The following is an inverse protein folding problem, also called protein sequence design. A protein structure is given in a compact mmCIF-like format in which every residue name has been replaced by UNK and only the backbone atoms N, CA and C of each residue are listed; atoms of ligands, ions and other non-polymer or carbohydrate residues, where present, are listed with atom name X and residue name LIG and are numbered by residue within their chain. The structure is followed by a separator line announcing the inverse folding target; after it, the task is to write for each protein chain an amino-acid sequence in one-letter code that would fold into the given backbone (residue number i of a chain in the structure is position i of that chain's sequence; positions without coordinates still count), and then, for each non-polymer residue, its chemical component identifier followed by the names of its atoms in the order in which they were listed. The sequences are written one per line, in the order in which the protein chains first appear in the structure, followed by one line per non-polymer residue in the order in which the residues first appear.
data_IF_439394833021
#
_entry.id   IF_439394833021
#
_cell.length_a   1.000
_cell.length_b   1.000
_cell.length_c   1.000
_cell.angle_alpha   90.00
_cell.angle_beta   90.00
_cell.angle_gamma   90.00
#
_symmetry.space_group_name_H-M   'P 1'
#
loop_
_entity.id
_entity.type
_entity.pdbx_description
1 polymer ?
#
# COMPACT_ATOMS: atom_id res chain seq x y z
N UNK A 1 -2.73 9.81 20.31
CA UNK A 1 -1.63 9.20 20.86
C UNK A 1 -0.38 9.73 21.21
N UNK A 2 0.22 9.22 22.33
CA UNK A 2 1.36 10.12 23.05
C UNK A 2 2.75 9.77 22.92
N UNK A 3 3.24 10.49 22.86
CA UNK A 3 4.96 10.43 22.82
C UNK A 3 5.66 9.03 23.99
N UNK A 4 6.14 8.00 23.31
CA UNK A 4 6.29 6.60 23.82
C UNK A 4 7.67 6.63 24.26
N UNK A 5 8.99 7.34 23.10
CA UNK A 5 10.17 6.98 23.14
C UNK A 5 10.75 8.47 23.71
N UNK A 6 10.53 9.56 22.53
CA UNK A 6 10.87 10.74 22.25
C UNK A 6 10.21 11.90 22.70
N UNK A 7 10.81 12.78 22.90
CA UNK A 7 9.71 13.69 23.16
C UNK A 7 9.58 14.72 21.97
N UNK A 8 8.75 14.78 20.82
CA UNK A 8 7.98 14.87 20.08
C UNK A 8 7.04 15.95 20.17
N UNK A 9 6.54 16.94 19.03
CA UNK A 9 5.46 17.10 19.48
C UNK A 9 4.11 16.41 18.44
N UNK A 10 4.60 15.55 17.98
CA UNK A 10 3.52 14.72 17.24
C UNK A 10 3.73 13.52 18.09
N UNK A 11 3.14 12.11 17.34
CA UNK A 11 2.60 11.24 17.72
C UNK A 11 4.33 10.13 17.17
N UNK A 12 4.63 9.20 17.99
CA UNK A 12 5.69 8.05 17.60
C UNK A 12 5.00 7.16 17.14
N UNK A 13 4.06 6.65 17.39
CA UNK A 13 2.79 5.62 17.46
C UNK A 13 1.13 5.99 16.89
N UNK A 14 0.83 4.91 15.82
CA UNK A 14 -0.53 5.03 15.46
C UNK A 14 -0.90 4.19 14.97
N UNK A 15 -2.45 3.38 15.37
CA UNK A 15 -3.55 2.99 15.50
C UNK A 15 -4.42 3.12 14.70
N UNK A 16 -5.21 2.72 13.48
CA UNK A 16 -6.76 2.89 12.76
C UNK A 16 -7.09 1.92 12.43
N UNK A 17 -8.43 2.33 12.43
CA UNK A 17 -8.85 1.24 11.46
C UNK A 17 -10.15 2.02 10.63
N UNK A 18 -10.53 1.53 9.33
CA UNK A 18 -11.08 2.46 8.26
C UNK A 18 -11.85 1.22 7.88
N UNK A 19 -13.17 1.67 7.71
CA UNK A 19 -14.15 0.82 7.21
C UNK A 19 -14.87 1.09 5.65
N UNK A 20 -14.22 0.80 4.58
CA UNK A 20 -14.85 0.63 3.26
C UNK A 20 -16.27 0.68 2.88
N UNK A 21 -16.84 1.35 1.98
CA UNK A 21 -18.24 1.51 1.68
C UNK A 21 -18.62 -0.03 1.05
N UNK A 22 -17.89 -0.39 0.57
CA UNK A 22 -18.44 -2.22 -0.13
C UNK A 22 -18.31 -3.46 1.23
N UNK A 23 -17.92 -2.83 2.62
CA UNK A 23 -17.69 -3.00 4.13
C UNK A 23 -16.34 -3.94 4.01
N UNK A 24 -15.59 -3.78 3.22
CA UNK A 24 -13.87 -4.31 4.31
C UNK A 24 -13.77 -3.53 4.99
N UNK A 25 -12.57 -3.62 5.66
CA UNK A 25 -12.21 -3.38 6.69
C UNK A 25 -10.64 -3.07 6.75
N UNK A 26 -10.46 -1.87 6.64
CA UNK A 26 -8.41 -1.87 6.53
C UNK A 26 -8.40 -1.61 7.88
N UNK A 27 -6.84 -2.05 8.37
CA UNK A 27 -6.50 -1.47 10.00
C UNK A 27 -5.05 -1.35 9.47
N UNK A 28 -4.43 -0.05 10.13
CA UNK A 28 -3.44 -0.15 10.05
C UNK A 28 -2.67 0.50 11.41
N UNK A 29 -0.82 -0.07 11.64
CA UNK A 29 -0.61 0.22 12.56
C UNK A 29 1.58 0.91 12.21
N UNK A 30 1.65 1.77 12.46
CA UNK A 30 2.63 3.06 12.08
C UNK A 30 3.56 3.31 13.45
N UNK A 31 4.94 2.98 13.95
CA UNK A 31 5.41 3.44 14.96
C UNK A 31 6.92 3.76 14.54
N UNK A 32 7.07 4.93 15.19
CA UNK A 32 9.12 5.15 15.22
C UNK A 32 9.43 4.64 17.04
N UNK A 33 8.71 3.78 17.66
CA UNK A 33 8.96 3.42 18.99
C UNK A 33 8.84 2.29 19.27
N UNK A 34 8.99 1.17 18.21
CA UNK A 34 9.19 -0.40 18.55
C UNK A 34 10.28 -0.63 18.22
N UNK A 35 11.16 -1.07 19.67
CA UNK A 35 12.38 -1.69 19.57
C UNK A 35 12.94 -2.73 18.54
N UNK A 36 13.78 -2.60 18.14
CA UNK A 36 14.14 -4.15 17.22
C UNK A 36 13.53 -3.42 15.82
N UNK A 37 12.36 -2.63 15.75
CA UNK A 37 12.13 -2.03 14.67
C UNK A 37 12.30 -2.44 13.12
N UNK A 38 11.80 -2.08 12.12
CA UNK A 38 12.04 -2.20 10.65
C UNK A 38 11.00 -3.61 10.44
N UNK A 39 9.98 -3.26 10.68
CA UNK A 39 8.60 -4.39 10.11
C UNK A 39 7.38 -3.91 9.50
N UNK A 40 7.98 -4.14 8.20
CA UNK A 40 6.79 -3.63 7.06
C UNK A 40 6.13 -4.99 6.73
N UNK A 41 5.54 -5.66 7.10
CA UNK A 41 4.35 -6.30 6.87
C UNK A 41 2.94 -5.55 6.58
N UNK A 42 2.62 -6.63 5.11
CA UNK A 42 0.94 -6.59 5.09
C UNK A 42 0.34 -7.42 5.04
N UNK A 43 -1.08 -7.71 5.38
CA UNK A 43 -1.96 -8.73 5.09
C UNK A 43 -3.02 -8.14 4.20
N UNK A 44 -3.52 -9.16 3.25
CA UNK A 44 -4.70 -8.97 3.06
C UNK A 44 -5.41 -10.45 2.91
N UNK A 45 -6.79 -10.74 4.12
CA UNK A 45 -7.44 -11.76 4.20
C UNK A 45 -8.76 -11.54 3.39
N UNK A 46 -9.42 -12.37 2.58
CA UNK A 46 -10.45 -12.26 1.42
C UNK A 46 -11.39 -13.65 1.84
N UNK A 47 -12.68 -13.83 1.56
CA UNK A 47 -13.36 -15.26 1.47
C UNK A 47 -12.49 -16.62 1.14
N UNK A 48 -11.68 -16.24 0.42
CA UNK A 48 -11.11 -17.57 -0.87
C UNK A 48 -9.59 -17.09 0.03
N UNK A 49 -9.10 -16.42 0.55
CA UNK A 49 -7.54 -17.01 0.71
C UNK A 49 -6.89 -15.43 1.75
N UNK A 50 -5.51 -15.80 1.98
CA UNK A 50 -5.16 -14.54 2.38
C UNK A 50 -3.23 -14.46 1.85
N UNK A 51 -3.45 -13.32 1.79
CA UNK A 51 -1.69 -12.98 1.60
C UNK A 51 -1.01 -12.27 2.29
N UNK A 52 -0.24 -12.59 2.65
CA UNK A 52 1.11 -11.99 3.87
C UNK A 52 2.54 -11.46 2.12
N UNK A 53 2.28 -10.09 3.01
CA UNK A 53 3.62 -9.49 2.45
C UNK A 53 4.33 -9.13 3.67
N UNK A 54 5.79 -9.67 3.05
CA UNK A 54 6.66 -8.85 4.35
C UNK A 54 8.20 -8.13 3.35
N UNK A 55 7.97 -6.75 3.14
CA UNK A 55 8.88 -5.87 2.68
C UNK A 55 10.26 -5.65 3.08
N UNK A 56 10.74 -6.58 4.52
CA UNK A 56 11.74 -6.26 5.27
C UNK A 56 12.25 -7.02 5.86
N UNK A 57 11.77 -7.97 6.72
CA UNK A 57 12.41 -8.88 6.85
C UNK A 57 12.38 -10.51 6.46
N UNK A 58 13.33 -10.47 5.65
CA UNK A 58 13.79 -11.61 5.38
C UNK A 58 14.33 -11.94 3.43
N UNK A 59 15.02 -10.76 3.54
CA UNK A 59 15.87 -10.99 2.13
C UNK A 59 16.67 -12.06 1.18
N UNK A 60 16.35 -13.36 2.48
CA UNK A 60 17.33 -14.03 2.71
C UNK A 60 18.65 -14.29 2.97
N UNK A 61 18.90 -13.05 3.90
CA UNK A 61 20.47 -13.24 4.49
C UNK A 61 19.42 -12.49 6.13
N UNK A 62 20.20 -13.25 6.63
CA UNK A 62 20.12 -13.18 8.11
C UNK A 62 21.37 -13.40 8.71
N UNK A 63 21.88 -12.33 9.69
CA UNK A 63 23.45 -12.62 10.56
C UNK A 63 23.02 -12.00 11.92
N UNK A 64 23.81 -13.00 12.71
CA UNK A 64 24.26 -12.58 14.23
C UNK A 64 25.73 -12.32 14.53
N UNK A 65 25.38 -10.91 15.00
CA UNK A 65 26.79 -10.37 15.53
C UNK A 65 26.87 -10.26 17.31
N UNK A 66 28.34 -10.55 17.99
CA UNK A 66 27.84 -10.22 19.20
C UNK A 66 28.60 -8.90 19.58
N UNK A 67 28.53 -8.10 18.25
CA UNK A 67 29.16 -6.90 18.30
C UNK A 67 30.15 -6.07 18.19
N UNK A 68 31.01 -4.82 18.76
CA UNK A 68 32.04 -3.96 18.35
C UNK A 68 32.72 -3.75 17.57
N UNK A 69 32.68 -4.21 15.97
CA UNK A 69 33.53 -3.90 15.27
C UNK A 69 32.52 -3.68 13.70
N UNK A 70 31.60 -2.70 13.62
CA UNK A 70 31.10 -2.81 12.04
C UNK A 70 29.73 -2.87 12.19
N UNK A 71 29.42 -1.96 12.79
CA UNK A 71 27.48 -1.70 12.65
C UNK A 71 27.14 -1.76 10.83
N UNK A 72 25.80 -2.24 10.71
CA UNK A 72 25.00 -2.25 9.61
C UNK A 72 23.93 -1.02 10.06
N UNK A 73 24.44 0.13 9.20
CA UNK A 73 22.83 0.79 9.43
C UNK A 73 22.31 0.84 8.42
N UNK A 74 21.01 0.17 8.83
CA UNK A 74 19.74 0.37 7.91
C UNK A 74 19.19 1.64 8.03
N UNK A 75 18.10 2.45 7.03
CA UNK A 75 18.40 3.18 6.94
C UNK A 75 18.22 4.08 8.65
N UNK A 76 17.55 3.64 9.67
CA UNK A 76 17.39 4.37 10.77
C UNK A 76 17.84 3.51 11.96
N UNK A 77 18.60 2.46 11.79
CA UNK A 77 18.36 1.91 12.73
C UNK A 77 20.16 1.55 13.03
N UNK A 78 20.92 2.35 13.70
CA UNK A 78 22.49 1.74 14.54
C UNK A 78 22.47 0.30 15.15
N UNK A 79 22.46 -0.76 14.44
CA UNK A 79 22.84 -2.15 15.82
C UNK A 79 23.75 -2.48 15.65
N UNK A 80 24.64 -2.35 16.21
CA UNK A 80 26.18 -3.54 16.37
C UNK A 80 26.37 -4.99 16.74
N UNK A 81 25.18 -5.54 17.30
CA UNK A 81 24.60 -6.50 18.01
C UNK A 81 23.65 -7.48 18.07
N UNK A 82 23.76 -8.65 18.29
CA UNK A 82 22.50 -9.21 18.00
C UNK A 82 22.17 -9.29 16.57
N UNK A 83 20.79 -10.05 16.06
CA UNK A 83 20.24 -10.40 14.91
C UNK A 83 20.06 -9.18 14.07
N UNK A 84 20.76 -9.28 12.81
CA UNK A 84 20.87 -8.50 12.18
C UNK A 84 20.29 -8.75 10.69
N UNK A 85 19.19 -8.02 9.97
CA UNK A 85 18.46 -8.21 8.52
C UNK A 85 19.39 -7.27 7.78
N UNK A 86 20.85 -7.24 6.88
CA UNK A 86 21.16 -7.07 5.97
C UNK A 86 19.95 -6.14 4.59
N UNK A 87 19.99 -5.35 4.63
CA UNK A 87 19.50 -4.88 3.43
C UNK A 87 20.76 -4.17 2.41
N UNK A 88 20.61 -4.75 1.14
CA UNK A 88 21.63 -4.55 0.44
C UNK A 88 21.34 -3.48 -0.93
N UNK A 89 20.25 -2.87 -0.94
CA UNK A 89 19.77 -1.62 -2.25
C UNK A 89 18.64 -1.65 -1.66
N UNK A 90 18.02 -0.69 -0.68
CA UNK A 90 17.50 0.10 0.39
C UNK A 90 16.53 0.44 -1.12
N UNK A 91 17.33 1.13 -1.89
CA UNK A 91 16.04 2.16 -2.77
C UNK A 91 15.54 0.64 -3.59
N UNK A 92 15.79 -0.15 -4.58
CA UNK A 92 15.61 -1.36 -4.98
C UNK A 92 14.38 -1.85 -4.58
N UNK A 93 14.85 -2.46 -3.04
CA UNK A 93 14.10 -3.28 -2.18
C UNK A 93 12.92 -2.39 -1.97
N UNK A 94 12.69 -1.29 -1.41
CA UNK A 94 11.59 -0.99 -1.20
C UNK A 94 10.99 -0.04 -2.35
N UNK A 95 11.14 -0.29 -3.30
CA UNK A 95 10.43 -0.23 -4.76
C UNK A 95 10.84 1.24 -5.22
N UNK A 96 11.59 2.14 -4.55
CA UNK A 96 11.62 3.34 -5.05
C UNK A 96 12.28 3.64 -6.77
N UNK A 97 13.11 2.81 -6.70
CA UNK A 97 14.00 2.42 -8.04
C UNK A 97 12.27 2.77 -8.80
N UNK A 98 11.60 1.66 -8.80
CA UNK A 98 10.73 1.33 -9.73
C UNK A 98 9.51 1.98 -9.77
N UNK A 99 9.14 2.73 -8.76
CA UNK A 99 7.95 4.05 -8.77
C UNK A 99 8.77 5.05 -9.55
N UNK A 100 10.19 5.72 -9.39
CA UNK A 100 10.51 6.38 -10.29
C UNK A 100 10.68 6.42 -11.76
N UNK A 101 10.64 4.93 -12.47
CA UNK A 101 10.75 4.37 -13.62
C UNK A 101 9.41 4.38 -13.77
N UNK A 102 8.24 3.61 -12.84
CA UNK A 102 7.33 3.89 -13.72
C UNK A 102 6.34 5.53 -14.16
N UNK A 103 6.67 6.03 -13.08
CA UNK A 103 6.35 7.81 -13.37
C UNK A 103 7.45 8.39 -14.76
N UNK A 104 8.73 8.34 -15.08
CA UNK A 104 9.24 8.39 -16.05
C UNK A 104 8.56 7.62 -17.42
N UNK A 105 8.30 6.46 -17.24
CA UNK A 105 7.15 5.62 -18.41
C UNK A 105 6.10 5.99 -18.70
N UNK A 106 5.39 6.51 -18.02
CA UNK A 106 4.28 7.22 -17.95
C UNK A 106 4.17 8.84 -18.60
N UNK A 107 5.19 9.57 -18.22
CA UNK A 107 5.63 10.89 -18.51
C UNK A 107 5.64 10.95 -20.04
N UNK A 108 6.65 9.75 -20.62
CA UNK A 108 7.02 9.43 -21.62
C UNK A 108 6.24 9.09 -22.92
N UNK A 109 4.72 8.26 -22.21
CA UNK A 109 3.98 7.38 -23.16
C UNK A 109 2.57 8.60 -22.57
N UNK A 110 3.09 9.58 -22.11
CA UNK A 110 1.48 10.34 -22.04
C UNK A 110 0.39 9.45 -21.14
N UNK A 111 0.49 8.73 -20.27
CA UNK A 111 0.07 8.03 -19.32
C UNK A 111 -0.14 8.22 -18.04
N UNK A 112 -0.85 7.80 -17.01
CA UNK A 112 -0.92 7.91 -15.94
C UNK A 112 -0.05 7.16 -15.16
N UNK A 113 0.88 7.44 -14.09
CA UNK A 113 1.64 6.60 -13.18
C UNK A 113 0.91 5.88 -12.78
N UNK A 114 1.39 4.33 -12.29
CA UNK A 114 0.02 3.17 -11.07
C UNK A 114 0.07 4.47 -9.48
N UNK A 115 1.11 5.46 -9.30
CA UNK A 115 0.38 6.23 -8.44
C UNK A 115 0.22 7.45 -8.42
N UNK A 116 -0.08 8.16 -7.65
CA UNK A 116 -0.54 9.59 -8.81
C UNK A 116 -1.01 11.23 -7.19
N UNK A 117 -0.33 12.12 -7.52
CA UNK A 117 -0.91 12.83 -6.58
C UNK A 117 -2.21 12.56 -5.43
N UNK A 118 -2.74 12.05 -7.35
CA UNK A 118 -4.61 12.15 -6.35
C UNK A 118 -4.68 10.74 -5.02
N UNK A 119 -4.00 9.62 -5.20
CA UNK A 119 -3.50 8.86 -3.89
C UNK A 119 -2.93 9.49 -3.04
N UNK A 120 -2.32 9.92 -2.73
CA UNK A 120 -1.68 11.01 -1.72
C UNK A 120 -2.41 12.16 -1.07
N UNK A 121 -3.19 12.81 -2.11
CA UNK A 121 -4.88 13.44 -1.17
C UNK A 121 -5.64 11.97 -0.72
N UNK A 122 -5.98 11.51 -1.12
CA UNK A 122 -6.83 10.51 -0.23
C UNK A 122 -6.53 9.94 0.81
N UNK A 123 -4.64 9.38 0.93
CA UNK A 123 -3.80 9.03 1.90
C UNK A 123 -4.27 10.24 3.11
N UNK A 124 -3.94 11.64 2.74
CA UNK A 124 -3.93 13.00 3.68
C UNK A 124 -5.56 12.93 4.09
N UNK A 125 -6.26 12.91 3.27
CA UNK A 125 -7.78 13.21 3.50
C UNK A 125 -8.16 11.73 4.46
N UNK A 126 -7.56 10.53 4.91
CA UNK A 126 -7.27 9.83 5.92
C UNK A 126 -6.70 9.86 7.05
N UNK A 127 -5.96 10.12 7.19
CA UNK A 127 -4.99 10.50 8.27
C UNK A 127 -5.46 11.98 8.88
N UNK A 128 -6.37 12.48 8.39
CA UNK A 128 -6.84 13.92 9.06
C UNK A 128 -7.93 13.18 9.58
N UNK A 129 -8.68 12.58 9.05
CA UNK A 129 -9.98 11.85 9.78
C UNK A 129 -9.44 10.74 11.14
N UNK A 130 -8.69 10.07 10.88
CA UNK A 130 -7.69 9.55 11.95
C UNK A 130 -7.22 10.63 13.24
N UNK A 131 -6.82 12.28 13.11
CA UNK A 131 -6.48 12.83 13.95
C UNK A 131 -7.76 12.69 14.76
N UNK A 132 -9.01 13.34 14.03
CA UNK A 132 -10.69 13.69 14.14
C UNK A 132 -11.02 12.89 15.13
N UNK A 133 -10.86 11.67 14.99
CA UNK A 133 -11.09 10.47 15.69
C UNK A 133 -10.50 10.13 16.70
N UNK A 134 -9.09 10.41 16.80
CA UNK A 134 -8.13 10.40 17.92
C UNK A 134 -8.87 11.47 19.11
N UNK A 135 -9.54 12.69 18.66
CA UNK A 135 -9.79 13.67 19.40
C UNK A 135 -10.77 13.33 19.82
N UNK A 136 -12.48 13.10 18.87
CA UNK A 136 -13.22 12.51 18.92
C UNK A 136 -14.01 11.82 19.84
N UNK A 137 -13.06 11.00 20.24
CA UNK A 137 -13.24 9.28 20.27
C UNK A 137 -14.49 9.00 19.51
N UNK A 138 -14.76 9.27 18.13
CA UNK A 138 -15.73 8.50 17.31
C UNK A 138 -15.55 7.96 16.12
N UNK A 139 -16.40 7.10 15.23
CA UNK A 139 -16.06 7.19 14.32
C UNK A 139 -16.22 8.68 13.31
N UNK A 140 -15.05 9.26 12.25
CA UNK A 140 -15.49 10.13 11.07
C UNK A 140 -15.56 9.91 10.00
N UNK A 141 -16.27 10.51 9.25
CA UNK A 141 -16.50 10.58 7.61
C UNK A 141 -15.13 10.50 7.14
N UNK A 142 -14.91 9.94 6.51
CA UNK A 142 -13.69 10.73 5.34
C UNK A 142 -14.04 11.01 3.71
N UNK A 143 -14.92 12.73 3.95
CA UNK A 143 -15.34 13.26 2.81
C UNK A 143 -14.30 13.68 1.57
N UNK A 144 -13.87 13.02 0.53
CA UNK A 144 -13.25 13.21 -0.52
C UNK A 144 -14.10 14.57 -1.26
N UNK A 145 -13.64 15.59 -0.98
CA UNK A 145 -14.24 16.47 -1.85
C UNK A 145 -13.67 16.78 -2.80
N UNK A 146 -13.69 17.93 -3.37
CA UNK A 146 -12.58 18.73 -4.86
C UNK A 146 -11.21 18.16 -4.90
N UNK A 147 -11.34 17.87 -5.63
CA UNK A 147 -9.77 17.76 -6.21
C UNK A 147 -9.54 18.51 -7.57
N UNK A 148 -8.17 19.87 -7.07
CA UNK A 148 -8.38 20.49 -8.19
C UNK A 148 -9.78 21.59 -8.42
N UNK A 149 -10.73 21.57 -7.92
CA UNK A 149 -11.95 22.02 -8.05
C UNK A 149 -12.94 21.16 -9.05
N UNK A 150 -12.19 20.02 -9.12
CA UNK A 150 -12.92 19.35 -10.19
C UNK A 150 -14.00 18.21 -9.16
N UNK A 151 -15.41 18.48 -9.28
CA UNK A 151 -16.03 17.10 -8.66
C UNK A 151 -15.78 15.75 -8.59
N UNK A 152 -15.40 15.39 -7.48
CA UNK A 152 -15.16 13.97 -7.46
C UNK A 152 -15.17 13.03 -8.68
N UNK A 153 -13.96 13.07 -9.85
CA UNK A 153 -13.77 12.44 -10.80
C UNK A 153 -13.48 10.87 -10.03
N UNK A 154 -13.90 9.80 -10.05
CA UNK A 154 -14.03 8.39 -9.72
C UNK A 154 -13.10 8.17 -10.45
N UNK A 155 -11.53 8.04 -9.71
CA UNK A 155 -10.60 7.31 -10.44
C UNK A 155 -10.74 6.31 -10.48
N UNK A 156 -11.52 5.19 -10.49
CA UNK A 156 -11.86 4.23 -10.62
C UNK A 156 -11.14 4.21 -12.27
N UNK A 157 -9.98 3.68 -12.45
CA UNK A 157 -9.31 2.79 -13.42
C UNK A 157 -10.52 2.50 -14.17
N UNK A 158 -10.54 3.61 -15.51
CA UNK A 158 -11.97 2.97 -16.22
C UNK A 158 -11.79 1.15 -16.13
N UNK A 159 -12.76 1.03 -15.42
CA UNK A 159 -12.82 -0.66 -15.69
C UNK A 159 -14.33 -0.96 -16.82
N UNK A 160 -12.93 -1.36 -18.09
CA UNK A 160 -14.03 -1.35 -19.03
C UNK A 160 -14.50 -2.27 -19.04
N UNK A 161 -16.12 -1.49 -18.92
CA UNK A 161 -17.22 -2.28 -18.67
C UNK A 161 -17.65 -3.24 -20.51
N UNK A 162 -17.84 -4.57 -20.55
CA UNK A 162 -18.54 -4.83 -21.78
C UNK A 162 -19.95 -6.06 -21.67
N UNK A 163 -20.84 -4.93 -22.77
CA UNK A 163 -22.31 -6.08 -22.55
C UNK A 163 -22.16 -6.24 -20.99
N UNK A 164 -21.71 -5.06 -20.34
CA UNK A 164 -22.62 -5.02 -18.78
C UNK A 164 -21.56 -5.53 -17.61
N UNK A 165 -20.34 -5.88 -18.02
CA UNK A 165 -19.59 -6.82 -17.05
C UNK A 165 -18.36 -6.06 -16.73
N UNK A 166 -17.60 -6.23 -15.86
CA UNK A 166 -16.90 -5.27 -15.79
C UNK A 166 -15.05 -6.27 -16.55
N UNK A 167 -14.07 -5.68 -16.89
CA UNK A 167 -13.35 -6.33 -18.14
C UNK A 167 -12.45 -6.58 -16.88
N UNK A 168 -11.47 -7.79 -16.18
CA UNK A 168 -10.67 -7.71 -15.63
C UNK A 168 -9.77 -8.01 -16.06
N UNK A 169 -9.50 -9.11 -17.07
CA UNK A 169 -8.37 -9.27 -17.75
C UNK A 169 -8.34 -9.51 -19.25
N UNK A 170 -7.43 -9.13 -20.10
CA UNK A 170 -7.46 -9.75 -21.75
C UNK A 170 -6.43 -10.17 -22.07
N UNK A 171 -6.01 -11.74 -22.54
CA UNK A 171 -5.14 -12.76 -23.08
C UNK A 171 -5.67 -13.07 -24.20
N UNK A 172 -3.81 -12.76 -24.64
CA UNK A 172 -3.97 -13.21 -26.52
C UNK A 172 -3.52 -14.68 -26.01
N UNK A 173 -4.22 -15.45 -26.49
CA UNK A 173 -4.31 -17.14 -26.30
C UNK A 173 -2.65 -17.78 -27.49
N UNK A 174 -2.29 -18.77 -27.69
CA UNK A 174 -1.26 -19.26 -28.38
C UNK A 174 -1.44 -19.24 -29.94
N UNK A 175 -3.15 -19.98 -30.16
CA UNK A 175 -4.35 -19.85 -31.34
C UNK A 175 -4.32 -18.73 -32.36
N UNK A 176 -4.45 -17.68 -31.26
CA UNK A 176 -4.71 -16.03 -31.76
C UNK A 176 -6.15 -15.60 -31.00
N UNK A 177 -6.89 -16.88 -30.50
CA UNK A 177 -8.06 -16.35 -30.13
C UNK A 177 -7.54 -14.99 -28.94
N UNK A 178 -8.43 -14.15 -28.34
CA UNK A 178 -8.25 -13.42 -27.09
C UNK A 178 -9.36 -14.20 -26.39
N UNK A 179 -8.53 -13.91 -25.14
CA UNK A 179 -9.59 -14.75 -23.74
C UNK A 179 -9.77 -13.45 -23.17
N UNK A 180 -11.20 -13.15 -22.37
CA UNK A 180 -11.36 -11.92 -21.86
C UNK A 180 -12.33 -12.65 -20.47
N UNK A 181 -11.21 -11.97 -19.24
CA UNK A 181 -11.95 -12.22 -18.21
C UNK A 181 -13.05 -11.41 -17.52
N UNK A 182 -13.99 -11.54 -17.16
CA UNK A 182 -15.22 -10.82 -16.86
C UNK A 182 -15.59 -10.71 -15.84
N UNK A 183 -16.16 -9.73 -15.03
CA UNK A 183 -16.53 -9.91 -13.69
C UNK A 183 -18.28 -9.08 -13.85
N UNK A 184 -19.38 -9.86 -13.15
CA UNK A 184 -20.71 -9.26 -13.02
C UNK A 184 -20.26 -8.38 -11.84
N UNK A 185 -20.95 -6.81 -11.91
CA UNK A 185 -20.87 -6.03 -11.17
C UNK A 185 -21.99 -6.56 -9.76
N UNK A 186 -22.90 -7.01 -10.22
CA UNK A 186 -23.68 -6.90 -9.18
C UNK A 186 -23.73 -8.42 -8.29
N UNK A 187 -23.14 -9.51 -9.10
CA UNK A 187 -23.21 -10.98 -8.04
C UNK A 187 -21.41 -11.60 -7.97
N UNK A 188 -20.72 -10.21 -8.46
CA UNK A 188 -18.96 -10.62 -8.20
C UNK A 188 -18.69 -11.83 -8.86
N UNK A 189 -19.89 -12.71 -9.76
CA UNK A 189 -19.51 -13.63 -10.79
C UNK A 189 -18.21 -13.62 -11.87
N UNK A 190 -17.24 -14.42 -11.69
CA UNK A 190 -16.51 -14.52 -13.08
C UNK A 190 -16.90 -15.14 -13.58
N UNK A 191 -16.83 -14.89 -15.28
CA UNK A 191 -17.01 -15.71 -16.39
C UNK A 191 -16.11 -15.33 -17.74
N UNK A 192 -15.28 -16.68 -18.79
CA UNK A 192 -14.65 -16.40 -19.39
C UNK A 192 -15.23 -16.19 -20.71
N UNK A 193 -14.84 -15.20 -21.87
CA UNK A 193 -15.34 -15.32 -22.95
C UNK A 193 -14.36 -15.22 -24.14
N UNK A 194 -14.34 -15.83 -25.17
CA UNK A 194 -13.11 -16.41 -26.21
C UNK A 194 -13.69 -15.21 -27.36
N UNK A 195 -13.23 -14.31 -28.31
CA UNK A 195 -13.25 -13.45 -29.25
C UNK A 195 -12.22 -13.81 -30.29
#
# INVERSE_FOLDING_TARGET
SDTLVHPIEGEDHGIGLIRFENGAIGQFEVSWAFRGGMDLRDEISGTEGTIWLNHWLRTGFEMFTSGSKGGYVAEKAEGDSGWLFPVGDEAAELGYTHMFNDMFEAMDNEEEPMETFYDGYIVNTIIDACYKSAQTKQWEPINISLWRGEENVSHLRDTKEIDGHILIKTEVMPDGTTKQILKDPETGKISERYI
#
